data_IF_180067399895
#
_entry.id   IF_180067399895
#
_cell.length_a   1.000
_cell.length_b   1.000
_cell.length_c   1.000
_cell.angle_alpha   90.00
_cell.angle_beta   90.00
_cell.angle_gamma   90.00
#
_symmetry.space_group_name_H-M   'P 1'
#
loop_
_entity.id
_entity.type
_entity.pdbx_description
1 polymer ?
#
# COMPACT_ATOMS: atom_id res chain seq x y z
N UNK A 1 10.54 38.93 16.41
CA UNK A 1 10.69 37.65 18.06
C UNK A 1 9.64 36.69 17.36
N UNK A 2 8.12 37.35 17.11
CA UNK A 2 7.20 36.60 16.97
C UNK A 2 7.54 35.54 15.58
N UNK A 3 7.97 35.77 14.88
CA UNK A 3 8.23 35.60 13.10
C UNK A 3 8.89 34.80 13.24
N UNK A 4 9.99 34.37 14.22
CA UNK A 4 11.48 33.24 14.42
C UNK A 4 9.93 31.92 14.95
N UNK A 5 9.43 32.67 15.95
CA UNK A 5 8.60 31.58 16.61
C UNK A 5 7.38 30.97 15.95
N UNK A 6 7.05 31.77 15.04
CA UNK A 6 5.91 31.29 14.38
C UNK A 6 6.32 30.57 13.06
N UNK A 7 7.65 30.79 12.76
CA UNK A 7 8.38 29.51 11.31
C UNK A 7 8.97 28.22 12.21
N UNK A 8 9.53 28.17 13.82
CA UNK A 8 9.71 27.07 14.48
C UNK A 8 8.85 26.09 14.57
N UNK A 9 7.09 27.31 15.18
CA UNK A 9 6.03 26.03 15.28
C UNK A 9 5.68 25.28 14.41
N UNK A 10 5.96 26.15 12.74
CA UNK A 10 5.31 25.53 11.45
C UNK A 10 6.06 24.38 11.16
N UNK A 11 7.43 24.48 11.38
CA UNK A 11 8.61 23.45 11.07
C UNK A 11 8.66 22.23 12.18
N UNK A 12 8.06 22.28 13.61
CA UNK A 12 7.25 21.46 14.29
C UNK A 12 5.95 20.84 14.12
N UNK A 13 5.20 21.48 13.77
CA UNK A 13 3.61 21.09 13.14
C UNK A 13 4.46 19.87 12.03
N UNK A 14 4.59 20.28 11.20
CA UNK A 14 5.52 19.77 9.85
C UNK A 14 5.71 18.37 10.52
N UNK A 15 6.93 18.40 10.98
CA UNK A 15 7.52 17.10 12.05
C UNK A 15 6.92 16.05 12.45
N UNK A 16 5.53 16.76 13.26
CA UNK A 16 4.91 15.98 13.63
C UNK A 16 3.91 15.40 12.97
N UNK A 17 3.53 15.90 11.85
CA UNK A 17 2.79 15.51 10.62
C UNK A 17 3.17 13.95 9.72
N UNK A 18 4.57 14.32 9.55
CA UNK A 18 5.10 13.61 9.08
C UNK A 18 5.72 11.93 9.98
N UNK A 19 6.09 12.55 11.27
CA UNK A 19 5.81 11.55 12.20
C UNK A 19 4.58 10.53 12.22
N UNK A 20 3.40 10.93 12.94
CA UNK A 20 2.60 10.64 12.78
C UNK A 20 1.94 9.45 12.00
N UNK A 21 2.43 9.90 10.14
CA UNK A 21 2.27 9.26 9.33
C UNK A 21 3.31 7.87 8.91
N UNK A 22 4.05 8.43 9.53
CA UNK A 22 5.14 7.06 9.72
C UNK A 22 5.10 6.09 10.60
N UNK A 23 4.45 6.64 11.93
CA UNK A 23 3.75 5.96 13.06
C UNK A 23 2.87 4.75 12.30
N UNK A 24 2.10 5.32 11.76
CA UNK A 24 0.75 4.80 10.79
C UNK A 24 1.50 3.68 9.99
N UNK A 25 2.15 4.05 9.24
CA UNK A 25 3.06 2.96 8.56
C UNK A 25 3.37 2.04 9.09
N UNK A 26 4.10 2.15 9.92
CA UNK A 26 4.97 1.26 11.10
C UNK A 26 4.15 0.37 11.59
N UNK A 27 3.01 0.68 11.87
CA UNK A 27 1.57 0.40 12.84
C UNK A 27 0.57 -0.75 12.01
N UNK A 28 0.53 -0.63 10.52
CA UNK A 28 -0.37 -0.83 10.01
C UNK A 28 -0.12 -1.62 8.31
N UNK A 29 0.94 -0.36 7.66
CA UNK A 29 1.26 -0.45 6.72
C UNK A 29 2.31 -1.74 5.91
N UNK A 30 3.60 -1.72 7.09
CA UNK A 30 4.47 -2.73 7.13
C UNK A 30 4.35 -3.69 7.21
N UNK A 31 3.71 -4.43 8.28
CA UNK A 31 3.59 -5.99 8.95
C UNK A 31 3.08 -6.12 7.90
N UNK A 32 1.85 -5.44 7.34
CA UNK A 32 0.36 -6.03 6.44
C UNK A 32 1.15 -6.59 5.05
N UNK A 33 1.96 -5.56 4.68
CA UNK A 33 2.72 -5.73 3.46
C UNK A 33 3.61 -6.88 3.47
N UNK A 34 4.61 -7.11 4.53
CA UNK A 34 5.58 -8.13 4.73
C UNK A 34 5.04 -9.07 4.67
N UNK A 35 3.82 -8.96 5.69
CA UNK A 35 3.12 -10.94 6.13
C UNK A 35 2.56 -10.89 4.60
N UNK A 36 1.77 -10.11 4.15
CA UNK A 36 1.55 -10.43 2.38
C UNK A 36 2.31 -11.34 1.32
N UNK A 37 3.61 -10.53 1.49
CA UNK A 37 4.06 -11.21 0.68
C UNK A 37 5.37 -11.89 0.56
N UNK A 38 5.25 -11.89 2.13
CA UNK A 38 6.10 -13.87 2.83
C UNK A 38 4.80 -14.90 2.20
N UNK A 39 3.65 -14.35 2.55
CA UNK A 39 2.43 -15.68 2.49
C UNK A 39 2.53 -15.92 0.18
N UNK A 40 2.73 -14.55 -0.54
CA UNK A 40 3.21 -14.68 -1.92
C UNK A 40 4.25 -15.62 -2.05
N UNK A 41 5.03 -15.40 -1.14
CA UNK A 41 6.70 -15.72 -1.59
C UNK A 41 6.30 -17.66 -1.22
N UNK A 42 6.03 -18.08 -0.18
CA UNK A 42 5.66 -19.38 0.34
C UNK A 42 4.69 -20.41 -0.93
N UNK A 43 3.43 -19.32 -1.70
CA UNK A 43 2.63 -19.69 -2.62
C UNK A 43 3.51 -19.96 -3.51
N UNK A 44 4.35 -19.41 -4.11
CA UNK A 44 5.51 -19.27 -5.49
C UNK A 44 6.52 -20.26 -5.07
N UNK A 45 7.04 -20.86 -3.88
CA UNK A 45 7.49 -21.66 -3.50
C UNK A 45 7.29 -22.97 -3.94
N UNK A 46 5.64 -23.04 -3.39
CA UNK A 46 5.19 -24.25 -3.71
C UNK A 46 4.70 -24.82 -5.13
N UNK A 47 4.50 -23.53 -5.77
CA UNK A 47 4.45 -23.81 -7.46
C UNK A 47 5.62 -24.05 -7.91
N UNK A 48 6.67 -23.58 -7.75
CA UNK A 48 7.91 -24.23 -7.82
C UNK A 48 8.23 -25.39 -7.69
N UNK A 49 7.96 -26.23 -6.84
CA UNK A 49 7.91 -27.22 -6.32
C UNK A 49 6.75 -28.61 -7.35
N UNK A 50 5.77 -27.72 -7.70
CA UNK A 50 5.08 -28.46 -8.25
C UNK A 50 5.46 -28.53 -9.89
N UNK A 51 6.21 -27.21 -9.87
CA UNK A 51 6.81 -27.66 -11.57
C UNK A 51 7.86 -28.00 -11.55
N UNK A 52 8.48 -28.84 -10.59
CA UNK A 52 10.04 -29.08 -10.68
C UNK A 52 9.49 -31.08 -10.80
N UNK A 53 8.15 -31.04 -10.37
CA UNK A 53 7.76 -32.59 -10.45
C UNK A 53 7.51 -33.00 -11.93
N UNK A 54 6.73 -32.22 -12.19
CA UNK A 54 6.20 -31.98 -13.89
C UNK A 54 7.31 -30.83 -14.46
N UNK A 55 8.28 -31.31 -14.77
CA UNK A 55 9.52 -30.40 -15.68
C UNK A 55 9.00 -30.97 -17.10
N UNK A 56 9.48 -29.45 -17.57
CA UNK A 56 9.47 -28.85 -19.46
C UNK A 56 10.70 -30.11 -19.68
N UNK A 57 10.83 -31.13 -20.47
CA UNK A 57 11.67 -31.64 -20.80
C UNK A 57 12.74 -31.37 -21.88
N UNK A 58 13.79 -31.16 -21.30
CA UNK A 58 15.12 -30.40 -21.96
C UNK A 58 15.72 -30.17 -23.61
N UNK A 59 14.73 -31.04 -24.31
CA UNK A 59 14.30 -31.75 -25.73
C UNK A 59 13.51 -30.54 -26.41
N UNK A 60 12.95 -29.89 -25.31
CA UNK A 60 11.75 -28.97 -25.97
C UNK A 60 10.47 -30.00 -26.38
N UNK A 61 10.44 -31.33 -26.34
CA UNK A 61 9.27 -32.09 -26.63
C UNK A 61 8.48 -31.67 -25.68
N UNK A 62 6.85 -32.30 -26.35
CA UNK A 62 6.17 -32.03 -25.76
C UNK A 62 5.29 -32.59 -24.61
N UNK A 63 5.37 -32.49 -23.65
CA UNK A 63 4.60 -33.54 -22.26
C UNK A 63 3.57 -33.74 -22.88
N UNK A 64 2.46 -32.93 -23.42
CA UNK A 64 0.97 -33.75 -23.55
C UNK A 64 0.32 -32.57 -23.03
N UNK A 65 -1.07 -32.07 -22.94
CA UNK A 65 -1.67 -31.63 -22.50
C UNK A 65 -3.43 -32.23 -22.53
N UNK A 66 -4.15 -32.30 -21.44
CA UNK A 66 -5.36 -32.30 -21.00
C UNK A 66 -6.24 -30.79 -21.21
N UNK A 67 -7.45 -31.52 -22.47
CA UNK A 67 -8.41 -30.73 -22.85
C UNK A 67 -9.73 -31.19 -22.19
N UNK A 68 -10.12 -31.08 -21.45
CA UNK A 68 -12.16 -30.89 -21.22
C UNK A 68 -11.58 -32.73 -20.93
N UNK A 69 -10.55 -33.14 -20.42
CA UNK A 69 -10.79 -34.81 -19.80
C UNK A 69 -10.17 -35.71 -20.76
N UNK A 70 -9.53 -34.48 -22.34
CA UNK A 70 -8.96 -35.39 -23.30
C UNK A 70 -7.44 -35.06 -23.53
N UNK A 71 -6.15 -36.50 -23.15
CA UNK A 71 -5.05 -35.89 -23.51
C UNK A 71 -4.55 -35.93 -25.03
N UNK A 72 -3.88 -34.57 -25.23
CA UNK A 72 -3.22 -34.57 -26.26
C UNK A 72 -1.82 -34.68 -26.70
N UNK A 73 -0.84 -35.60 -26.95
CA UNK A 73 0.30 -35.63 -27.01
C UNK A 73 0.91 -34.64 -28.10
N UNK A 74 0.16 -33.94 -29.06
CA UNK A 74 0.58 -32.89 -30.39
C UNK A 74 0.28 -31.55 -29.92
N UNK A 75 1.45 -31.04 -29.92
CA UNK A 75 1.19 -29.81 -29.33
C UNK A 75 0.18 -29.06 -30.27
N UNK A 76 0.46 -28.61 -31.49
CA UNK A 76 -0.62 -28.24 -32.47
C UNK A 76 -1.82 -28.18 -31.97
N UNK A 77 -2.27 -30.10 -31.82
CA UNK A 77 -3.64 -30.54 -31.42
C UNK A 77 -4.20 -29.91 -30.16
N UNK A 78 -3.50 -30.02 -28.99
CA UNK A 78 -3.64 -29.76 -27.67
C UNK A 78 -3.83 -27.65 -27.42
N UNK A 79 -3.16 -27.37 -28.66
CA UNK A 79 -3.74 -26.11 -28.19
C UNK A 79 -4.75 -25.88 -29.36
N UNK A 80 -4.93 -26.50 -30.52
CA UNK A 80 -6.18 -26.35 -31.14
C UNK A 80 -7.31 -26.57 -30.49
N UNK A 81 -7.15 -27.57 -29.35
CA UNK A 81 -8.61 -27.67 -28.30
C UNK A 81 -8.83 -26.76 -27.28
N UNK A 82 -7.56 -26.16 -27.05
CA UNK A 82 -8.19 -24.76 -26.33
C UNK A 82 -8.53 -23.79 -27.40
N UNK A 83 -8.51 -23.13 -28.28
CA UNK A 83 -8.97 -22.31 -29.43
C UNK A 83 -10.60 -22.97 -29.85
N UNK A 84 -10.77 -24.04 -29.89
CA UNK A 84 -12.39 -24.67 -29.79
C UNK A 84 -12.66 -24.43 -28.56
N UNK A 85 -12.20 -24.55 -27.06
CA UNK A 85 -12.95 -24.88 -25.95
C UNK A 85 -13.20 -22.92 -26.39
N UNK A 86 -12.40 -22.25 -26.33
CA UNK A 86 -12.84 -20.40 -26.29
C UNK A 86 -14.18 -20.47 -27.21
N UNK A 87 -13.75 -20.92 -28.68
CA UNK A 87 -15.43 -20.71 -29.64
C UNK A 87 -16.44 -21.30 -28.72
N UNK A 88 -16.49 -22.10 -28.14
CA UNK A 88 -17.67 -23.17 -27.29
C UNK A 88 -18.18 -21.83 -26.06
N UNK A 89 -17.61 -21.42 -25.74
CA UNK A 89 -17.47 -20.50 -24.45
C UNK A 89 -18.93 -19.12 -24.84
N UNK A 90 -19.86 -19.40 -23.94
CA UNK A 90 -21.30 -18.66 -24.04
C UNK A 90 -20.96 -17.40 -22.64
N UNK A 91 -20.43 -18.40 -21.89
CA UNK A 91 -20.44 -16.61 -20.86
C UNK A 91 -18.91 -16.40 -20.44
N UNK A 92 -18.74 -14.97 -19.70
CA UNK A 92 -17.03 -14.56 -19.09
C UNK A 92 -16.98 -15.31 -18.30
N UNK A 93 -17.75 -16.27 -17.25
CA UNK A 93 -16.83 -16.86 -16.10
C UNK A 93 -16.20 -17.92 -16.08
N UNK A 94 -15.30 -18.25 -15.89
CA UNK A 94 -14.65 -18.94 -15.71
C UNK A 94 -15.03 -20.28 -15.41
N UNK A 95 -14.43 -21.60 -16.60
CA UNK A 95 -14.91 -22.73 -16.75
C UNK A 95 -13.92 -23.79 -16.57
N UNK A 96 -13.67 -24.90 -16.12
CA UNK A 96 -12.53 -25.76 -15.92
C UNK A 96 -12.23 -26.05 -17.74
N UNK A 97 -11.31 -25.86 -18.20
CA UNK A 97 -10.31 -26.20 -19.06
C UNK A 97 -9.33 -27.88 -19.29
N UNK A 98 -8.41 -28.03 -18.52
CA UNK A 98 -7.61 -28.62 -18.74
C UNK A 98 -6.86 -28.94 -17.34
N UNK A 99 -5.68 -29.68 -17.61
CA UNK A 99 -4.32 -29.71 -16.86
C UNK A 99 -3.08 -29.37 -17.85
N UNK A 100 -2.46 -28.99 -17.41
CA UNK A 100 -1.22 -28.94 -18.26
C UNK A 100 0.21 -28.94 -16.65
N UNK A 101 1.17 -29.77 -16.86
CA UNK A 101 2.51 -29.98 -16.01
C UNK A 101 2.06 -29.50 -14.56
N UNK A 102 0.98 -30.58 -14.36
CA UNK A 102 0.55 -30.31 -12.83
C UNK A 102 -0.12 -29.41 -12.57
N UNK A 103 -0.47 -28.33 -13.42
CA UNK A 103 -1.78 -27.26 -13.20
C UNK A 103 -2.85 -27.68 -13.60
N UNK A 104 -4.02 -27.22 -12.79
CA UNK A 104 -4.91 -27.13 -13.33
C UNK A 104 -5.36 -25.28 -14.18
N UNK A 105 -6.05 -26.07 -15.17
CA UNK A 105 -6.40 -24.68 -15.96
C UNK A 105 -7.98 -24.32 -15.68
N UNK A 106 -8.31 -23.32 -16.00
CA UNK A 106 -9.52 -22.30 -16.13
C UNK A 106 -9.18 -21.86 -17.38
N UNK A 107 -10.26 -21.87 -18.31
CA UNK A 107 -10.93 -20.92 -19.12
C UNK A 107 -11.15 -19.48 -18.96
N UNK A 108 -11.57 -18.59 -19.32
CA UNK A 108 -12.21 -17.22 -18.96
C UNK A 108 -11.65 -15.92 -19.97
N UNK A 109 -13.24 -15.04 -19.83
CA UNK A 109 -13.48 -14.21 -21.14
C UNK A 109 -13.04 -12.72 -20.10
N UNK A 110 -11.59 -12.15 -20.46
CA UNK A 110 -11.66 -10.87 -20.15
C UNK A 110 -12.51 -9.79 -20.69
N UNK A 111 -13.24 -9.34 -20.03
CA UNK A 111 -14.47 -8.29 -20.32
C UNK A 111 -13.72 -7.25 -21.10
N UNK A 112 -12.78 -6.98 -19.91
CA UNK A 112 -12.31 -5.24 -19.76
C UNK A 112 -10.83 -5.41 -21.19
N UNK A 113 -10.30 -6.49 -21.27
CA UNK A 113 -9.08 -6.71 -22.46
C UNK A 113 -9.47 -7.19 -23.70
N UNK A 114 -10.99 -7.91 -23.36
CA UNK A 114 -11.43 -8.59 -24.86
C UNK A 114 -10.87 -9.61 -25.29
N UNK A 115 -10.20 -10.28 -24.59
CA UNK A 115 -9.48 -11.37 -25.07
C UNK A 115 -9.46 -13.01 -23.78
N UNK A 116 -9.90 -14.14 -24.52
CA UNK A 116 -9.91 -15.08 -24.14
C UNK A 116 -8.43 -15.35 -23.12
N UNK A 117 -8.76 -15.88 -21.56
CA UNK A 117 -7.26 -15.91 -20.79
C UNK A 117 -7.32 -17.85 -20.28
N UNK A 118 -6.34 -18.03 -20.19
CA UNK A 118 -5.80 -19.15 -19.11
C UNK A 118 -5.25 -18.83 -17.94
N UNK A 119 -6.13 -19.06 -17.06
CA UNK A 119 -5.59 -18.99 -15.62
C UNK A 119 -4.95 -20.59 -15.47
N UNK A 120 -3.70 -20.53 -14.41
CA UNK A 120 -2.91 -21.41 -14.36
C UNK A 120 -3.31 -21.72 -12.88
N UNK A 121 -3.82 -22.60 -11.99
CA UNK A 121 -4.16 -22.50 -11.16
C UNK A 121 -2.97 -23.40 -10.41
N UNK A 122 -2.76 -23.18 -9.10
CA UNK A 122 -1.06 -23.49 -8.46
C UNK A 122 -1.78 -22.80 -6.53
N UNK A 123 -0.93 -22.94 -5.77
CA UNK A 123 -0.99 -22.09 -4.79
C UNK A 123 -1.28 -20.81 -5.01
N UNK A 124 -0.44 -20.42 -6.28
CA UNK A 124 -0.80 -18.56 -6.62
C UNK A 124 -1.41 -19.07 -8.04
N UNK A 125 -2.67 -18.29 -8.26
CA UNK A 125 -3.38 -18.27 -9.73
C UNK A 125 -2.60 -17.15 -10.33
N UNK A 126 -2.52 -17.62 -11.33
CA UNK A 126 -1.94 -16.56 -12.62
C UNK A 126 -2.18 -16.64 -14.18
N UNK A 127 -3.18 -15.48 -14.45
CA UNK A 127 -3.76 -15.59 -16.21
C UNK A 127 -2.66 -15.04 -17.13
N UNK A 128 -2.86 -15.85 -18.40
CA UNK A 128 -2.57 -15.99 -19.14
C UNK A 128 -3.40 -15.51 -21.13
N UNK A 129 -2.96 -14.05 -21.64
CA UNK A 129 -4.07 -13.94 -22.42
C UNK A 129 -3.63 -15.37 -23.92
N UNK A 130 -4.65 -15.44 -24.38
CA UNK A 130 -4.55 -16.90 -25.64
C UNK A 130 -4.91 -15.31 -26.82
N UNK A 131 -3.74 -15.99 -27.83
CA UNK A 131 -3.94 -15.37 -29.25
C UNK A 131 -4.77 -16.54 -30.02
N UNK A 132 -4.57 -16.51 -31.51
CA UNK A 132 -4.78 -16.99 -32.37
C UNK A 132 -4.46 -18.38 -32.74
N UNK A 133 -3.29 -18.41 -32.28
CA UNK A 133 -1.85 -19.55 -32.53
C UNK A 133 -2.18 -20.22 -31.55
N UNK A 134 -2.14 -21.56 -32.30
CA UNK A 134 -2.77 -22.96 -31.24
C UNK A 134 -1.29 -23.36 -30.34
N UNK A 135 -0.13 -23.46 -31.15
CA UNK A 135 1.44 -23.48 -30.67
C UNK A 135 1.60 -22.54 -29.96
N UNK A 136 1.62 -21.39 -29.82
CA UNK A 136 1.83 -20.41 -29.08
C UNK A 136 0.59 -19.83 -28.06
N UNK A 137 -0.51 -20.64 -28.14
CA UNK A 137 -0.72 -20.99 -26.84
C UNK A 137 -0.22 -21.43 -26.28
N UNK A 138 0.23 -22.72 -26.42
CA UNK A 138 0.93 -23.73 -25.28
C UNK A 138 2.17 -23.40 -24.76
N UNK A 139 2.60 -22.37 -25.58
CA UNK A 139 4.41 -21.45 -25.32
C UNK A 139 4.16 -20.42 -24.04
N UNK A 140 2.73 -20.12 -24.57
CA UNK A 140 2.51 -18.65 -23.20
C UNK A 140 2.13 -19.41 -22.03
N UNK A 141 1.58 -20.43 -21.60
CA UNK A 141 1.42 -21.53 -20.55
C UNK A 141 2.31 -21.82 -20.37
N UNK A 142 3.60 -22.83 -21.13
CA UNK A 142 5.09 -22.69 -20.65
C UNK A 142 5.51 -21.91 -20.05
N UNK A 143 5.88 -20.64 -20.65
CA UNK A 143 6.62 -19.31 -20.42
C UNK A 143 5.97 -19.04 -18.93
N UNK A 144 4.41 -19.34 -19.11
CA UNK A 144 4.42 -18.49 -17.47
C UNK A 144 4.51 -19.31 -16.30
N UNK A 145 4.89 -20.11 -16.44
CA UNK A 145 5.47 -21.50 -15.77
C UNK A 145 6.81 -21.80 -15.37
N UNK A 146 6.95 -21.39 -16.36
CA UNK A 146 9.01 -21.62 -16.50
C UNK A 146 9.15 -19.94 -15.67
N UNK A 147 8.64 -18.19 -15.63
CA UNK A 147 8.25 -17.62 -14.81
C UNK A 147 8.89 -17.72 -13.72
N UNK A 148 8.30 -18.85 -12.73
CA UNK A 148 7.53 -18.31 -11.28
C UNK A 148 9.04 -18.42 -10.16
N UNK A 149 10.23 -19.17 -10.91
CA UNK A 149 11.64 -18.87 -9.94
C UNK A 149 11.74 -17.49 -10.38
N UNK A 150 12.04 -16.91 -11.54
CA UNK A 150 12.30 -15.38 -11.71
C UNK A 150 11.44 -14.30 -10.33
N UNK A 151 9.75 -14.73 -10.65
CA UNK A 151 9.02 -13.85 -9.84
C UNK A 151 9.15 -13.89 -8.34
N UNK A 152 9.84 -15.37 -7.82
CA UNK A 152 10.39 -15.58 -6.52
C UNK A 152 11.11 -14.83 -6.46
N UNK A 153 12.28 -14.91 -7.41
CA UNK A 153 13.53 -13.93 -6.80
C UNK A 153 12.65 -12.26 -7.17
N UNK A 154 12.22 -12.16 -7.20
CA UNK A 154 11.91 -10.29 -7.33
C UNK A 154 10.87 -9.95 -6.30
N UNK A 155 10.48 -10.95 -6.22
CA UNK A 155 9.27 -10.73 -4.69
C UNK A 155 10.00 -11.02 -2.88
N UNK A 156 11.01 -11.80 -3.53
CA UNK A 156 11.94 -11.70 -2.27
C UNK A 156 12.81 -10.51 -2.29
N UNK A 157 13.67 -10.03 -3.45
CA UNK A 157 13.98 -8.61 -2.89
C UNK A 157 13.34 -7.81 -2.66
N UNK A 158 12.01 -7.86 -3.10
CA UNK A 158 11.12 -6.38 -2.62
C UNK A 158 10.71 -6.79 -1.41
N UNK A 159 10.66 -8.08 -0.50
CA UNK A 159 10.47 -8.65 1.11
C UNK A 159 11.90 -7.61 1.81
N UNK A 160 13.02 -7.97 1.13
CA UNK A 160 14.37 -7.39 1.44
C UNK A 160 14.29 -5.98 1.86
N UNK A 161 13.86 -5.11 1.08
CA UNK A 161 13.52 -4.28 0.88
C UNK A 161 12.67 -3.68 1.38
N UNK A 162 11.64 -4.09 1.96
CA UNK A 162 10.59 -3.79 2.80
C UNK A 162 10.60 -3.85 4.34
N UNK A 163 11.30 -5.20 4.75
CA UNK A 163 12.01 -4.85 5.90
C UNK A 163 13.22 -3.89 6.26
N UNK A 164 14.11 -3.90 5.27
CA UNK A 164 14.84 -2.47 5.40
C UNK A 164 14.11 -1.00 5.67
N UNK A 165 13.17 -1.05 4.89
CA UNK A 165 12.69 0.02 5.04
C UNK A 165 12.01 0.18 6.45
N UNK A 166 11.08 -0.76 6.71
CA UNK A 166 10.93 -0.78 7.95
C UNK A 166 11.41 -0.59 9.61
N UNK A 167 13.02 -1.01 9.16
CA UNK A 167 13.73 -1.06 10.06
C UNK A 167 14.26 0.46 10.37
N UNK A 168 14.72 0.45 9.03
CA UNK A 168 15.04 2.03 8.79
C UNK A 168 13.27 3.39 9.58
N UNK A 169 12.54 3.27 8.97
CA UNK A 169 11.12 3.76 9.29
C UNK A 169 11.25 4.01 11.19
N UNK A 170 11.30 2.63 11.51
CA UNK A 170 11.55 2.35 13.34
C UNK A 170 12.79 3.32 13.76
N UNK A 171 13.77 3.24 13.16
CA UNK A 171 14.51 4.29 13.51
C UNK A 171 14.31 5.60 13.54
N UNK A 172 13.25 5.75 12.56
CA UNK A 172 13.39 7.42 12.22
C UNK A 172 12.43 7.78 13.23
N UNK A 173 11.37 7.34 13.66
CA UNK A 173 10.06 8.01 13.63
C UNK A 173 10.83 8.48 15.67
N UNK A 174 11.77 7.67 16.00
CA UNK A 174 12.07 7.33 17.47
C UNK A 174 13.00 9.12 17.32
N UNK A 175 13.72 9.60 16.33
CA UNK A 175 14.23 10.98 16.42
C UNK A 175 13.48 11.96 16.54
N UNK A 176 13.82 12.51 17.81
CA UNK A 176 13.11 13.76 18.57
C UNK A 176 13.71 15.02 17.39
N UNK A 177 12.50 16.44 17.56
CA UNK A 177 12.84 17.49 16.71
C UNK A 177 13.98 18.11 16.98
N UNK A 178 15.25 18.33 16.10
CA UNK A 178 15.88 18.76 16.52
C UNK A 178 15.81 19.77 17.15
N UNK A 179 15.22 20.88 16.61
CA UNK A 179 14.83 22.51 17.17
C UNK A 179 13.77 22.34 18.16
N UNK A 180 13.82 21.38 19.07
CA UNK A 180 13.07 21.49 20.51
C UNK A 180 13.61 22.41 21.34
N UNK A 181 14.57 22.55 21.59
CA UNK A 181 15.01 23.55 22.58
C UNK A 181 15.36 24.79 22.30
N UNK A 182 15.94 25.00 20.80
CA UNK A 182 15.77 26.69 20.03
C UNK A 182 13.97 26.97 20.24
N UNK A 183 12.84 26.28 19.95
CA UNK A 183 11.93 26.80 20.27
C UNK A 183 11.12 26.88 21.32
N UNK A 184 11.80 26.23 22.34
CA UNK A 184 11.03 26.01 23.85
C UNK A 184 11.81 27.34 24.62
N UNK A 185 13.26 27.49 24.07
CA UNK A 185 13.55 28.79 24.45
C UNK A 185 13.13 30.46 24.16
N UNK A 186 12.94 30.45 22.64
CA UNK A 186 12.27 31.94 21.80
C UNK A 186 11.08 31.38 22.53
N UNK A 187 10.28 30.71 22.76
CA UNK A 187 8.66 30.60 23.23
C UNK A 187 8.67 31.26 24.43
N UNK A 188 9.50 30.86 25.70
CA UNK A 188 9.67 31.20 26.56
C UNK A 188 10.04 32.02 26.93
N UNK A 189 11.05 32.77 25.86
CA UNK A 189 11.71 34.41 26.25
C UNK A 189 10.42 35.36 25.30
N UNK A 190 9.76 35.02 24.65
CA UNK A 190 8.50 35.58 24.06
C UNK A 190 7.32 35.37 24.89
N UNK A 191 6.88 34.84 25.39
CA UNK A 191 5.82 34.64 26.84
C UNK A 191 6.14 35.53 27.65
N UNK A 192 7.62 36.01 28.35
CA UNK A 192 8.20 37.04 29.20
C UNK A 192 7.81 37.95 28.61
N UNK A 193 8.17 38.30 27.50
CA UNK A 193 8.09 39.76 27.25
C UNK A 193 6.60 40.17 26.69
N UNK A 194 6.09 39.48 26.51
CA UNK A 194 4.60 39.69 26.02
C UNK A 194 3.73 39.89 27.66
N UNK A 195 3.89 39.13 28.56
CA UNK A 195 3.71 39.45 30.15
C UNK A 195 3.59 40.53 30.31
N UNK A 196 5.41 41.10 30.33
CA UNK A 196 5.85 42.16 30.97
C UNK A 196 5.55 43.67 29.64
N UNK A 197 5.02 43.42 28.59
CA UNK A 197 4.17 44.17 27.90
C UNK A 197 3.11 44.51 28.10
N UNK A 198 2.13 43.39 28.68
CA UNK A 198 0.49 43.76 29.33
C UNK A 198 0.77 44.22 30.66
N UNK A 199 0.98 44.24 31.36
CA UNK A 199 2.04 44.93 33.01
C UNK A 199 1.77 46.62 32.46
N UNK A 200 3.07 46.65 31.71
CA UNK A 200 2.87 48.21 31.31
C UNK A 200 1.64 48.95 30.44
N UNK A 201 0.93 47.97 29.62
CA UNK A 201 -0.26 48.66 29.57
C UNK A 201 -0.94 48.93 30.24
N UNK A 202 -1.30 47.97 31.41
CA UNK A 202 -2.39 48.16 32.30
C UNK A 202 -1.75 49.54 33.29
N UNK A 203 -0.46 49.50 33.65
CA UNK A 203 0.36 50.80 33.69
C UNK A 203 0.13 51.57 33.07
N UNK A 204 0.43 51.86 32.28
CA UNK A 204 -0.11 53.11 31.43
C UNK A 204 -1.44 53.81 31.14
N UNK A 205 -2.64 52.93 31.32
CA UNK A 205 -3.74 52.78 31.30
C UNK A 205 -4.29 53.41 32.77
N UNK A 206 -3.66 53.32 33.45
CA UNK A 206 -4.09 53.90 35.23
C UNK A 206 -2.87 55.54 34.98
N UNK A 207 -2.30 56.06 33.84
CA UNK A 207 -1.74 56.74 34.60
C UNK A 207 -1.87 58.31 33.19
N UNK A 208 -3.00 57.61 32.59
CA UNK A 208 -3.58 58.54 31.56
C UNK A 208 -5.46 59.63 32.13
N UNK A 209 -5.67 59.33 33.67
CA UNK A 209 -6.13 59.63 34.48
C UNK A 209 -6.32 60.97 34.71
N UNK A 210 -6.06 62.44 34.23
CA UNK A 210 -6.31 63.34 34.76
C UNK A 210 -7.74 63.75 35.51
N UNK A 211 -7.79 64.51 36.65
CA UNK A 211 -8.92 64.33 37.27
C UNK A 211 -10.07 65.27 36.62
N UNK A 212 -11.15 64.62 36.12
CA UNK A 212 -12.57 65.32 35.77
C UNK A 212 -13.38 65.31 36.86
N UNK A 213 -13.34 66.17 37.09
CA UNK A 213 -14.52 67.04 38.76
C UNK A 213 -15.79 66.30 38.28
N UNK A 214 -16.61 65.74 38.39
CA UNK A 214 -18.10 65.74 38.33
C UNK A 214 -19.21 64.55 38.76
N UNK A 215 -19.19 64.21 39.46
CA UNK A 215 -20.61 63.88 40.42
C UNK A 215 -20.93 62.90 40.57
N UNK A 216 -21.79 62.31 42.06
CA UNK A 216 -22.54 61.47 42.49
C UNK A 216 -22.95 60.28 42.03
N UNK A 217 -23.15 59.56 42.95
CA UNK A 217 -23.48 58.33 43.27
C UNK A 217 -24.92 58.04 43.28
N UNK A 218 -25.67 57.27 42.99
CA UNK A 218 -26.56 56.54 43.79
C UNK A 218 -26.16 54.88 43.88
N UNK A 219 -26.23 54.00 44.87
CA UNK A 219 -26.04 52.82 45.51
C UNK A 219 -27.42 51.64 44.44
N UNK A 220 -27.07 50.83 44.89
CA UNK A 220 -27.89 49.60 43.87
C UNK A 220 -28.88 49.13 44.84
N UNK A 221 -29.94 48.59 43.62
CA UNK A 221 -31.16 48.01 44.46
C UNK A 221 -31.37 46.59 43.50
N UNK A 222 -30.97 44.91 44.15
CA UNK A 222 -31.81 44.01 44.68
C UNK A 222 -32.14 43.01 43.12
N UNK A 223 -31.29 42.10 43.17
CA UNK A 223 -32.43 40.89 42.24
C UNK A 223 -33.59 40.39 42.61
N UNK A 224 -34.65 40.12 41.62
CA UNK A 224 -35.78 39.45 41.99
C UNK A 224 -35.80 38.52 40.45
N UNK A 225 -35.81 36.92 41.05
CA UNK A 225 -35.81 35.62 40.59
C UNK A 225 -37.65 35.84 40.59
N UNK A 226 -38.01 35.75 39.50
CA UNK A 226 -39.56 34.87 39.16
C UNK A 226 -39.21 34.43 37.73
N UNK A 227 -39.17 33.35 36.97
CA UNK A 227 -40.08 31.99 36.79
C UNK A 227 -40.92 32.20 35.75
#
# INVERSE_FOLDING_TARGET
>A
MDIQVQKLRLLKSNYLSEKYEMEDKIIKYYPTTIARTKETIAGLEKDISLAKEHPKPLDDTFVGIEVKGVSYSEKAEGGQKIIDACKEMTSPDPVPLGKYRGFDLELSFDTFEKAYQVKIKGSLSRSVSLGTDAVGNITRIDNAIEKIPERLEAKSRELSTLEQQFATAKAEVEKPFDKEEELTEKTNRLNVLNGLLNVDKRENELVDGAPDEGDSVPTPKERAYER
#
